data_IF_825411583881
#
_entry.id   IF_825411583881
#
_cell.length_a   1.000
_cell.length_b   1.000
_cell.length_c   1.000
_cell.angle_alpha   90.00
_cell.angle_beta   90.00
_cell.angle_gamma   90.00
#
_symmetry.space_group_name_H-M   'P 1'
#
loop_
_entity.id
_entity.type
_entity.pdbx_description
1 polymer ?
#
# COMPACT_ATOMS: atom_id res chain seq x y z
N UNK A 1 15.75 -8.97 -9.31
CA UNK A 1 15.99 -8.24 -9.79
C UNK A 1 15.19 -6.69 -9.04
N UNK A 2 15.92 -5.96 -9.04
CA UNK A 2 15.25 -4.93 -8.35
C UNK A 2 14.38 -4.19 -8.82
N UNK A 3 13.41 -3.50 -7.90
CA UNK A 3 11.99 -3.22 -7.88
C UNK A 3 12.57 -1.57 -8.39
N UNK A 4 12.09 -1.16 -10.19
CA UNK A 4 12.21 0.07 -10.32
C UNK A 4 11.14 1.05 -11.22
N UNK A 5 10.98 2.30 -10.69
CA UNK A 5 9.92 2.72 -11.27
C UNK A 5 10.68 4.02 -12.09
N UNK A 6 9.70 4.69 -13.37
CA UNK A 6 10.49 6.23 -13.59
C UNK A 6 8.70 7.21 -12.94
N UNK A 7 9.85 8.21 -13.02
CA UNK A 7 9.10 9.55 -12.55
C UNK A 7 9.63 10.79 -13.61
N UNK A 8 8.60 11.76 -13.89
CA UNK A 8 8.76 12.74 -15.01
C UNK A 8 9.58 14.29 -13.69
N UNK A 9 10.70 14.52 -14.30
CA UNK A 9 11.37 15.53 -14.33
C UNK A 9 10.79 16.79 -14.77
N UNK A 10 10.41 17.85 -13.93
CA UNK A 10 9.97 18.85 -15.15
C UNK A 10 11.49 20.06 -14.89
N UNK A 11 11.95 20.35 -16.10
CA UNK A 11 13.38 20.95 -15.80
C UNK A 11 12.89 22.37 -16.13
N UNK A 12 13.44 23.66 -16.15
CA UNK A 12 12.88 25.07 -16.87
C UNK A 12 13.74 25.26 -17.88
N UNK A 13 14.46 24.49 -18.12
CA UNK A 13 15.33 24.36 -20.02
C UNK A 13 14.08 23.30 -21.08
N UNK A 14 13.43 22.50 -20.51
CA UNK A 14 12.82 22.06 -21.44
C UNK A 14 11.28 22.25 -21.30
N UNK A 15 10.54 22.23 -22.35
CA UNK A 15 8.93 21.97 -22.40
C UNK A 15 8.41 20.67 -22.00
N UNK A 16 9.41 19.57 -22.51
CA UNK A 16 8.90 18.05 -22.17
C UNK A 16 9.88 17.70 -20.84
N UNK A 17 8.96 16.69 -20.09
CA UNK A 17 9.51 16.69 -18.77
C UNK A 17 10.53 15.09 -19.31
N UNK A 18 11.78 15.58 -18.37
CA UNK A 18 12.66 14.20 -18.68
C UNK A 18 12.23 13.29 -17.61
N UNK A 19 12.68 11.38 -18.08
CA UNK A 19 11.86 10.19 -16.85
C UNK A 19 13.50 10.36 -16.58
N UNK A 20 13.48 10.03 -15.14
CA UNK A 20 14.41 9.36 -14.10
C UNK A 20 14.04 8.16 -14.12
N UNK A 21 14.88 7.16 -13.92
CA UNK A 21 14.37 5.99 -13.26
C UNK A 21 15.05 5.60 -11.91
N UNK A 22 14.18 5.56 -11.33
CA UNK A 22 14.50 4.91 -9.79
C UNK A 22 14.83 3.08 -9.38
N UNK A 23 15.78 2.89 -8.91
CA UNK A 23 15.67 1.48 -8.36
C UNK A 23 15.69 1.53 -7.07
N UNK A 24 14.97 0.82 -6.30
CA UNK A 24 15.26 0.30 -4.84
C UNK A 24 16.41 -0.70 -4.87
N UNK A 25 17.71 -1.01 -3.50
CA UNK A 25 18.13 -1.76 -3.39
C UNK A 25 17.49 -3.10 -2.79
N UNK A 26 18.00 -4.18 -2.79
CA UNK A 26 17.51 -5.02 -2.47
C UNK A 26 17.44 -5.47 -0.17
N UNK A 27 18.01 -4.45 0.09
CA UNK A 27 17.68 -3.96 1.45
C UNK A 27 16.71 -3.23 1.29
N UNK A 28 16.58 -1.92 0.54
CA UNK A 28 15.40 -0.95 0.80
C UNK A 28 14.18 -2.28 0.71
N UNK A 29 14.21 -3.08 -0.41
CA UNK A 29 13.37 -3.60 -0.98
C UNK A 29 12.55 -4.64 0.81
N UNK A 30 13.11 -5.34 0.98
CA UNK A 30 12.82 -6.31 2.16
C UNK A 30 12.27 -5.42 3.36
N UNK A 31 12.48 -4.38 3.56
CA UNK A 31 12.44 -3.33 4.37
C UNK A 31 10.71 -2.45 4.09
N UNK A 32 10.63 -2.39 2.99
CA UNK A 32 9.26 -2.33 2.36
C UNK A 32 7.85 -3.32 2.37
N UNK A 33 8.85 -4.40 2.39
CA UNK A 33 8.19 -6.06 2.25
C UNK A 33 7.39 -5.92 3.46
N UNK A 34 8.47 -5.57 4.32
CA UNK A 34 8.13 -6.09 5.93
C UNK A 34 7.00 -5.17 6.80
N UNK A 35 7.26 -3.54 6.27
CA UNK A 35 6.21 -2.67 6.38
C UNK A 35 5.27 -2.59 5.81
N UNK A 36 5.21 -3.73 4.52
CA UNK A 36 3.79 -3.44 4.14
C UNK A 36 3.32 -4.56 4.78
N UNK A 37 3.85 -5.80 5.03
CA UNK A 37 3.25 -6.56 5.88
C UNK A 37 2.71 -6.68 6.92
N UNK A 38 3.38 -5.43 7.66
CA UNK A 38 2.71 -5.22 9.06
C UNK A 38 1.68 -4.26 8.88
N UNK A 39 1.89 -3.10 8.05
CA UNK A 39 0.25 -2.63 8.16
C UNK A 39 -0.78 -3.19 7.00
N UNK A 40 -0.54 -4.52 6.70
CA UNK A 40 -1.84 -5.45 5.75
C UNK A 40 -2.03 -6.20 7.27
N UNK A 41 -1.50 -6.93 8.18
CA UNK A 41 -2.14 -7.19 9.13
C UNK A 41 -2.54 -6.65 9.98
N UNK A 42 -2.15 -5.10 10.22
CA UNK A 42 -2.92 -4.14 11.47
C UNK A 42 -4.17 -3.46 10.48
N UNK A 43 -4.78 -3.63 8.94
CA UNK A 43 -5.57 -3.23 8.30
C UNK A 43 -6.40 -4.40 8.20
N UNK A 44 -6.34 -5.73 8.38
CA UNK A 44 -7.15 -6.73 8.78
C UNK A 44 -7.21 -7.10 10.16
N UNK A 45 -6.72 -6.73 11.07
CA UNK A 45 -7.40 -6.60 12.44
C UNK A 45 -8.45 -5.68 12.46
N UNK A 46 -8.33 -4.13 11.91
CA UNK A 46 -9.83 -3.17 12.04
C UNK A 46 -10.83 -4.00 11.01
N UNK A 47 -10.65 -4.73 10.11
CA UNK A 47 -11.65 -4.91 9.33
C UNK A 47 -12.68 -6.04 10.10
N UNK A 48 -11.50 -6.92 10.57
CA UNK A 48 -12.37 -7.80 11.48
C UNK A 48 -13.54 -6.94 12.69
N UNK A 49 -12.71 -5.94 13.21
CA UNK A 49 -13.37 -4.94 14.41
C UNK A 49 -14.87 -4.39 13.69
N UNK A 50 -14.30 -3.95 12.28
CA UNK A 50 -15.28 -3.41 12.00
C UNK A 50 -16.90 -4.16 11.50
N UNK A 51 -16.17 -5.78 11.08
CA UNK A 51 -16.88 -6.15 10.90
C UNK A 51 -17.99 -7.08 11.99
N UNK A 52 -17.51 -6.73 12.63
CA UNK A 52 -18.18 -7.22 14.56
C UNK A 52 -19.00 -6.09 14.50
N UNK A 53 -19.05 -4.80 14.53
CA UNK A 53 -19.40 -3.69 14.59
C UNK A 53 -21.28 -3.78 13.61
N UNK A 54 -21.12 -3.84 12.45
CA UNK A 54 -21.82 -4.31 11.50
C UNK A 54 -22.57 -5.06 11.76
N UNK A 55 -22.03 -6.51 12.30
CA UNK A 55 -22.90 -7.53 12.63
C UNK A 55 -24.15 -7.23 13.93
N UNK A 56 -23.60 -6.36 14.95
CA UNK A 56 -24.24 -5.85 15.72
C UNK A 56 -24.93 -4.63 15.98
N UNK A 57 -24.53 -3.59 14.95
CA UNK A 57 -25.59 -2.75 14.91
C UNK A 57 -26.89 -3.35 13.82
N UNK A 58 -26.44 -4.08 12.84
CA UNK A 58 -27.27 -4.80 12.07
C UNK A 58 -28.44 -6.25 12.65
N UNK A 59 -28.49 -6.13 13.99
CA UNK A 59 -28.80 -7.64 14.21
C UNK A 59 -29.07 -8.60 14.05
N UNK A 60 -27.80 -8.95 13.58
CA UNK A 60 -27.15 -10.06 12.40
C UNK A 60 -26.63 -11.03 13.37
N UNK A 61 -27.11 -12.86 13.30
CA UNK A 61 -26.05 -13.63 13.69
C UNK A 61 -24.30 -13.73 13.30
N UNK A 62 -24.35 -14.22 14.97
CA UNK A 62 -22.68 -13.96 14.63
C UNK A 62 -21.84 -15.16 14.53
N UNK A 63 -22.16 -15.30 13.05
CA UNK A 63 -21.40 -16.56 12.55
C UNK A 63 -20.08 -16.43 12.05
N UNK A 64 -19.19 -17.11 12.37
CA UNK A 64 -17.46 -17.15 12.46
C UNK A 64 -16.90 -16.83 10.99
N UNK A 65 -17.75 -17.46 10.33
CA UNK A 65 -17.18 -17.24 8.91
C UNK A 65 -17.60 -16.70 8.06
N UNK A 66 -19.17 -15.77 8.40
CA UNK A 66 -19.52 -14.95 7.88
C UNK A 66 -18.91 -13.28 8.31
N UNK A 67 -18.86 -12.87 9.52
CA UNK A 67 -17.90 -12.18 9.91
C UNK A 67 -16.25 -12.37 9.29
N UNK A 68 -15.60 -13.35 9.12
CA UNK A 68 -14.39 -13.10 7.92
C UNK A 68 -14.61 -13.36 6.79
N UNK A 69 -15.69 -13.90 6.01
CA UNK A 69 -15.78 -13.61 4.44
C UNK A 69 -16.42 -11.60 4.70
N UNK A 70 -17.18 -11.17 5.80
CA UNK A 70 -17.07 -9.74 5.64
C UNK A 70 -15.68 -9.07 5.55
N UNK A 71 -15.43 -9.17 6.68
CA UNK A 71 -13.69 -8.63 7.14
C UNK A 71 -12.75 -9.08 5.77
N UNK A 72 -12.82 -9.91 5.03
CA UNK A 72 -11.93 -10.37 3.81
C UNK A 72 -12.42 -8.93 2.47
N UNK A 73 -13.91 -9.07 2.57
CA UNK A 73 -14.64 -8.12 1.18
C UNK A 73 -14.05 -6.75 1.70
N UNK A 74 -13.71 -6.52 2.74
CA UNK A 74 -13.03 -4.94 3.48
C UNK A 74 -11.82 -4.97 2.97
N UNK A 75 -11.05 -5.84 3.50
CA UNK A 75 -9.82 -5.65 3.44
C UNK A 75 -9.10 -5.67 2.13
N UNK A 76 -9.56 -6.16 0.78
CA UNK A 76 -9.89 -6.51 -0.21
C UNK A 76 -9.83 -4.78 -1.01
N UNK A 77 -10.94 -4.01 -0.02
CA UNK A 77 -10.95 -2.78 -0.65
C UNK A 77 -10.54 -1.99 -0.32
N UNK A 78 -9.37 -1.90 0.79
CA UNK A 78 -8.46 -0.98 1.70
C UNK A 78 -7.14 -1.28 1.86
N UNK A 79 -6.89 -2.61 1.43
CA UNK A 79 -5.61 -3.01 1.29
C UNK A 79 -4.71 -2.90 0.25
N UNK A 80 -3.45 -1.88 0.59
CA UNK A 80 -2.73 -1.54 -0.73
C UNK A 80 -1.89 -2.54 -0.75
N UNK A 81 -1.25 -2.93 -2.38
CA UNK A 81 -0.31 -4.14 -2.56
C UNK A 81 0.70 -3.21 -2.50
N UNK A 82 1.82 -4.58 -2.40
CA UNK A 82 2.97 -4.50 -2.07
C UNK A 82 3.85 -3.47 -3.21
N UNK A 83 3.00 -3.87 -4.22
CA UNK A 83 4.11 -2.77 -5.37
C UNK A 83 3.50 -1.26 -4.87
N UNK A 84 2.71 -0.89 -4.34
CA UNK A 84 2.08 0.58 -3.95
C UNK A 84 3.23 1.13 -3.03
N UNK A 85 3.60 0.62 -2.01
CA UNK A 85 4.74 0.66 -0.76
C UNK A 85 5.81 0.71 -1.84
N UNK A 86 6.36 0.02 -2.54
CA UNK A 86 7.53 0.23 -3.74
C UNK A 86 7.41 1.85 -4.45
N UNK A 87 6.53 1.61 -4.74
CA UNK A 87 5.97 3.01 -5.42
C UNK A 87 6.79 4.11 -4.94
N UNK A 88 5.73 4.14 -3.66
CA UNK A 88 5.61 5.48 -2.77
C UNK A 88 6.74 6.07 -2.77
N UNK A 89 8.20 4.87 -1.95
CA UNK A 89 9.48 4.90 -1.57
C UNK A 89 10.45 5.09 -2.76
N UNK A 90 10.02 4.49 -3.65
CA UNK A 90 10.79 5.42 -5.39
C UNK A 90 10.32 6.60 -5.61
N UNK A 91 9.11 7.42 -4.57
CA UNK A 91 8.67 8.46 -4.95
C UNK A 91 9.26 9.38 -4.10
N UNK A 92 9.65 8.93 -2.81
CA UNK A 92 10.43 9.72 -1.71
C UNK A 92 11.92 9.83 -2.11
N UNK A 93 12.19 9.23 -3.16
CA UNK A 93 13.07 8.74 -3.02
C UNK A 93 14.06 10.06 -4.43
N UNK A 94 12.87 9.65 -5.17
CA UNK A 94 12.87 11.21 -6.49
C UNK A 94 13.06 12.55 -5.92
N UNK A 95 12.18 12.88 -5.05
CA UNK A 95 11.20 13.88 -4.79
C UNK A 95 12.63 14.49 -3.50
N UNK A 96 13.27 13.54 -3.16
CA UNK A 96 15.19 13.85 -2.16
C UNK A 96 16.17 13.93 -3.00
N UNK A 97 15.84 13.85 -4.28
CA UNK A 97 16.79 13.75 -5.09
C UNK A 97 17.02 15.50 -5.92
N UNK A 98 15.12 15.42 -6.22
CA UNK A 98 15.16 16.94 -7.03
C UNK A 98 14.45 17.71 -6.59
N UNK A 99 13.66 17.79 -5.43
CA UNK A 99 13.23 18.98 -4.43
C UNK A 99 14.00 19.05 -3.37
#
# INVERSE_FOLDING_TARGET
MSFSKSFPRTDNKTTYPVWEEINLNSENESIVEQNARIENIKLMKECIGDSRKLFSESDLKDYQSDLIRLAVSLFEKRASHVVYWKESECKEIFDKKFN
#
